data_IF_533426236570
#
_entry.id   IF_533426236570
#
_cell.length_a   1.000
_cell.length_b   1.000
_cell.length_c   1.000
_cell.angle_alpha   90.00
_cell.angle_beta   90.00
_cell.angle_gamma   90.00
#
_symmetry.space_group_name_H-M   'P 1'
#
loop_
_entity.id
_entity.type
_entity.pdbx_description
1 polymer ?
#
# COMPACT_ATOMS: atom_id res chain seq x y z
N UNK A 1 12.29 -13.42 -40.87
CA UNK A 1 12.37 -12.16 -39.83
C UNK A 1 11.05 -11.95 -38.77
N UNK A 2 10.38 -12.05 -39.31
CA UNK A 2 8.64 -12.42 -38.61
C UNK A 2 8.71 -13.52 -37.68
N UNK A 3 9.43 -14.73 -38.07
CA UNK A 3 9.55 -16.21 -37.19
C UNK A 3 10.20 -15.69 -35.71
N UNK A 4 11.53 -14.61 -35.89
CA UNK A 4 12.46 -13.84 -34.63
C UNK A 4 11.93 -13.00 -34.09
N UNK A 5 10.62 -12.07 -34.48
CA UNK A 5 9.55 -11.52 -33.92
C UNK A 5 8.78 -11.80 -33.14
N UNK A 6 8.18 -12.82 -33.68
CA UNK A 6 7.11 -13.82 -32.90
C UNK A 6 7.98 -14.84 -31.42
N UNK A 7 9.01 -15.10 -31.92
CA UNK A 7 9.43 -15.96 -30.52
C UNK A 7 10.18 -14.59 -29.89
N UNK A 8 10.93 -13.65 -29.84
CA UNK A 8 11.26 -12.52 -29.28
C UNK A 8 9.80 -12.15 -28.49
N UNK A 9 8.55 -11.89 -28.95
CA UNK A 9 7.06 -11.47 -28.58
C UNK A 9 7.10 -12.86 -27.40
N UNK A 10 6.97 -14.05 -27.41
CA UNK A 10 6.61 -14.92 -27.04
C UNK A 10 7.28 -15.68 -25.84
N UNK A 11 8.68 -14.66 -25.94
CA UNK A 11 10.06 -14.95 -24.61
C UNK A 11 9.57 -13.54 -23.92
N UNK A 12 9.38 -12.59 -24.24
CA UNK A 12 9.01 -11.23 -23.66
C UNK A 12 7.70 -11.67 -23.01
N UNK A 13 6.76 -12.18 -23.55
CA UNK A 13 5.41 -12.58 -23.09
C UNK A 13 5.30 -13.37 -21.54
N UNK A 14 6.19 -14.41 -22.01
CA UNK A 14 6.86 -15.43 -21.06
C UNK A 14 7.17 -14.61 -20.04
N UNK A 15 8.46 -14.12 -19.95
CA UNK A 15 8.83 -13.11 -18.72
C UNK A 15 7.38 -12.02 -18.09
N UNK A 16 6.75 -11.55 -19.15
CA UNK A 16 5.98 -10.71 -18.20
C UNK A 16 4.99 -11.00 -17.55
N UNK A 17 4.37 -12.45 -17.88
CA UNK A 17 3.16 -13.15 -17.14
C UNK A 17 4.40 -13.67 -15.89
N UNK A 18 5.35 -14.17 -15.93
CA UNK A 18 6.13 -14.57 -14.68
C UNK A 18 6.12 -13.64 -13.95
N UNK A 19 6.84 -12.24 -14.24
CA UNK A 19 6.61 -11.36 -13.58
C UNK A 19 5.47 -10.84 -12.72
N UNK A 20 4.34 -10.81 -13.04
CA UNK A 20 3.14 -10.64 -12.80
C UNK A 20 2.66 -11.12 -11.99
N UNK A 21 2.86 -12.86 -11.86
CA UNK A 21 2.59 -14.19 -11.28
C UNK A 21 3.36 -13.72 -9.82
N UNK A 22 4.52 -13.72 -10.06
CA UNK A 22 5.58 -13.58 -8.83
C UNK A 22 5.02 -12.27 -8.15
N UNK A 23 4.31 -11.66 -8.49
CA UNK A 23 4.14 -10.19 -7.63
C UNK A 23 2.30 -10.59 -6.94
N UNK A 24 1.81 -11.39 -8.09
CA UNK A 24 0.95 -12.24 -7.39
C UNK A 24 0.72 -12.85 -5.80
N UNK A 25 1.80 -13.92 -5.95
CA UNK A 25 1.85 -14.75 -5.10
C UNK A 25 2.89 -14.09 -3.69
N UNK A 26 3.80 -12.52 -4.22
CA UNK A 26 4.14 -11.62 -3.03
C UNK A 26 2.82 -10.91 -2.24
N UNK A 27 1.88 -9.98 -3.12
CA UNK A 27 0.66 -9.72 -2.61
C UNK A 27 0.16 -11.42 -1.69
N UNK A 28 0.13 -12.21 -1.93
CA UNK A 28 -0.33 -13.16 -1.45
C UNK A 28 0.60 -13.46 0.00
N UNK A 29 1.14 -13.54 0.14
CA UNK A 29 2.32 -13.61 1.18
C UNK A 29 2.14 -12.60 2.23
N UNK A 30 1.94 -11.47 1.81
CA UNK A 30 1.70 -10.26 2.87
C UNK A 30 0.56 -10.39 3.08
N UNK A 31 -1.06 -10.54 2.43
CA UNK A 31 -2.26 -11.42 2.98
C UNK A 31 -1.84 -12.29 4.01
N UNK A 32 -1.24 -13.25 3.87
CA UNK A 32 -0.79 -14.19 5.32
C UNK A 32 -0.24 -13.49 6.17
N UNK A 33 0.65 -12.67 6.34
CA UNK A 33 1.22 -12.46 7.09
C UNK A 33 0.38 -11.08 8.36
N UNK A 34 -0.51 -10.37 7.18
CA UNK A 34 -1.54 -9.52 8.10
C UNK A 34 -2.77 -10.53 8.46
N UNK A 35 -2.96 -11.12 7.67
CA UNK A 35 -4.14 -12.34 9.19
C UNK A 35 -3.47 -12.85 9.96
N UNK A 36 -2.54 -13.29 9.86
CA UNK A 36 -1.53 -14.18 10.97
C UNK A 36 -1.57 -12.69 11.97
N UNK A 37 -1.06 -12.02 11.69
CA UNK A 37 -1.10 -10.76 12.85
C UNK A 37 -2.35 -10.42 13.50
N UNK A 38 -3.49 -10.54 12.57
CA UNK A 38 -4.90 -9.99 12.55
C UNK A 38 -5.08 -11.68 13.66
N UNK A 39 -4.77 -12.79 14.05
CA UNK A 39 -5.11 -13.95 14.07
C UNK A 39 -4.89 -13.84 16.04
N UNK A 40 -3.21 -13.13 15.60
CA UNK A 40 -2.56 -12.81 17.06
C UNK A 40 -3.36 -11.69 18.24
N UNK A 41 -3.55 -10.99 17.14
CA UNK A 41 -4.47 -10.19 18.02
C UNK A 41 -5.56 -10.67 19.07
N UNK A 42 -6.63 -11.22 17.97
CA UNK A 42 -7.61 -12.29 18.68
C UNK A 42 -7.34 -12.87 19.88
N UNK A 43 -6.26 -13.70 19.30
CA UNK A 43 -5.47 -14.87 20.35
C UNK A 43 -5.33 -14.14 21.92
N UNK A 44 -4.78 -12.93 21.69
CA UNK A 44 -4.19 -12.36 22.88
C UNK A 44 -5.13 -11.23 23.76
N UNK A 45 -6.92 -10.76 23.49
CA UNK A 45 -7.31 -10.20 23.61
C UNK A 45 -7.58 -10.80 24.87
N UNK A 46 -7.68 -9.40 25.61
CA UNK A 46 -8.68 -9.73 27.04
C UNK A 46 -9.66 -8.80 27.54
N UNK A 47 -10.87 -9.62 28.14
CA UNK A 47 -12.18 -8.51 28.14
C UNK A 47 -11.52 -7.21 28.94
N UNK A 48 -10.32 -6.94 29.57
CA UNK A 48 -10.37 -5.86 30.38
C UNK A 48 -8.82 -5.14 29.13
N UNK A 49 -9.15 -5.39 28.03
CA UNK A 49 -7.73 -5.19 27.15
C UNK A 49 -8.56 -3.40 26.59
N UNK A 50 -7.79 -2.14 26.68
CA UNK A 50 -8.10 -1.10 25.54
C UNK A 50 -7.61 -0.95 24.25
N UNK A 51 -8.43 -0.21 23.80
CA UNK A 51 -8.05 0.45 22.51
C UNK A 51 -6.80 1.40 22.27
N UNK A 52 -6.22 1.15 21.20
CA UNK A 52 -4.56 1.60 21.20
C UNK A 52 -4.72 3.05 20.67
N UNK A 53 -6.34 2.80 19.96
CA UNK A 53 -6.37 4.08 19.56
C UNK A 53 -8.39 4.20 19.60
N UNK A 54 -8.74 5.56 19.80
CA UNK A 54 -10.32 5.61 19.49
C UNK A 54 -10.20 5.53 18.20
N UNK A 55 -11.34 4.72 17.66
CA UNK A 55 -11.59 4.17 16.07
C UNK A 55 -12.84 5.38 15.43
N UNK A 56 -12.95 6.69 16.01
CA UNK A 56 -13.64 7.86 15.57
C UNK A 56 -13.00 8.95 15.74
N UNK A 57 -11.44 8.68 16.16
CA UNK A 57 -10.81 10.14 16.26
C UNK A 57 -9.75 10.12 15.18
N UNK A 58 -8.91 9.74 15.45
CA UNK A 58 -7.46 9.85 14.24
C UNK A 58 -7.70 9.16 13.03
N UNK A 59 -8.21 7.58 13.59
CA UNK A 59 -8.42 6.31 12.79
C UNK A 59 -9.69 6.47 11.33
N UNK A 60 -9.91 7.37 11.97
CA UNK A 60 -11.79 7.20 10.86
C UNK A 60 -10.98 8.46 9.89
N UNK A 61 -10.47 9.34 10.17
CA UNK A 61 -9.59 10.25 9.95
C UNK A 61 -8.25 9.84 8.21
N UNK A 62 -7.75 9.07 9.18
CA UNK A 62 -6.62 8.31 8.36
C UNK A 62 -7.43 7.40 7.03
N UNK A 63 -8.47 6.95 7.60
CA UNK A 63 -9.71 5.88 6.67
C UNK A 63 -10.00 6.60 5.30
N UNK A 64 -10.45 8.27 5.83
CA UNK A 64 -10.64 9.12 4.50
C UNK A 64 -9.47 9.23 3.39
N UNK A 65 -8.41 9.51 4.52
CA UNK A 65 -7.37 10.11 3.17
C UNK A 65 -7.26 9.00 2.66
N UNK A 66 -6.46 7.72 3.10
CA UNK A 66 -6.17 6.27 2.11
C UNK A 66 -7.81 6.46 0.70
N UNK A 67 -8.58 6.25 1.29
CA UNK A 67 -9.99 6.24 0.57
C UNK A 67 -9.98 6.98 -0.67
N UNK A 68 -10.02 8.72 -0.03
CA UNK A 68 -9.25 9.68 -1.28
C UNK A 68 -8.16 9.52 -1.81
N UNK A 69 -6.93 8.86 -1.41
CA UNK A 69 -5.98 8.54 -1.93
C UNK A 69 -5.72 7.11 -3.37
N UNK A 70 -7.24 6.20 -2.91
CA UNK A 70 -7.11 5.05 -3.84
C UNK A 70 -7.95 5.89 -4.90
N UNK A 71 -9.16 6.83 -4.57
CA UNK A 71 -9.99 7.36 -5.39
C UNK A 71 -9.11 8.36 -6.51
N UNK A 72 -7.98 9.08 -6.11
CA UNK A 72 -7.25 9.81 -7.07
C UNK A 72 -6.56 8.88 -7.81
N UNK A 73 -6.22 7.86 -7.73
CA UNK A 73 -5.26 6.91 -8.21
C UNK A 73 -6.07 6.09 -9.15
N UNK A 74 -7.40 5.75 -9.42
CA UNK A 74 -8.12 5.32 -9.85
C UNK A 74 -8.96 6.39 -10.99
N UNK A 75 -8.89 7.98 -10.99
CA UNK A 75 -9.10 8.97 -11.43
C UNK A 75 -7.57 8.92 -12.15
N UNK A 76 -6.50 8.68 -12.03
CA UNK A 76 -5.29 8.74 -12.70
C UNK A 76 -5.33 7.63 -13.74
N UNK A 77 -5.44 5.79 -13.55
CA UNK A 77 -6.21 5.07 -14.18
C UNK A 77 -6.80 5.36 -15.45
N UNK A 78 -8.31 6.12 -15.31
CA UNK A 78 -9.05 6.69 -16.15
C UNK A 78 -8.43 7.70 -17.16
N UNK A 79 -7.41 8.20 -16.56
CA UNK A 79 -6.21 9.25 -17.53
C UNK A 79 -5.29 9.29 -17.54
N UNK A 80 -5.04 8.27 -17.74
CA UNK A 80 -3.32 7.40 -18.52
C UNK A 80 -2.35 8.06 -19.42
N UNK A 81 -3.48 8.66 -20.19
CA UNK A 81 -2.96 9.74 -21.38
C UNK A 81 -3.05 11.26 -21.32
N UNK A 82 -3.51 11.80 -20.30
CA UNK A 82 -3.38 12.86 -20.25
C UNK A 82 -2.50 13.44 -19.22
N UNK A 83 -2.20 14.89 -19.24
CA UNK A 83 -1.29 15.66 -18.53
C UNK A 83 -2.32 16.04 -17.27
N UNK A 84 -3.08 15.98 -17.20
CA UNK A 84 -4.24 16.19 -15.90
C UNK A 84 -3.84 14.70 -15.47
N UNK A 85 -3.80 13.79 -15.62
CA UNK A 85 -3.00 12.59 -14.77
C UNK A 85 -2.00 12.54 -13.64
N UNK A 86 -1.04 13.13 -13.65
CA UNK A 86 0.05 13.69 -12.99
C UNK A 86 -0.88 14.18 -11.72
N UNK A 87 -1.60 15.06 -11.74
CA UNK A 87 -2.22 15.77 -10.67
C UNK A 87 -2.59 15.10 -9.79
N UNK A 88 -3.27 14.00 -9.85
CA UNK A 88 -4.57 13.10 -9.38
C UNK A 88 -3.07 12.05 -8.22
N UNK A 89 -2.02 11.57 -8.97
CA UNK A 89 -0.87 11.41 -8.76
C UNK A 89 -0.37 12.28 -7.16
N UNK A 90 -0.01 13.47 -8.01
CA UNK A 90 0.42 14.47 -6.62
C UNK A 90 -0.77 14.72 -4.97
N UNK A 91 -1.81 14.44 -5.73
CA UNK A 91 -3.10 14.38 -4.49
C UNK A 91 -3.08 13.20 -3.66
N UNK A 92 -2.75 12.34 -4.55
CA UNK A 92 -2.86 11.06 -3.97
C UNK A 92 -1.72 11.11 -2.81
N UNK A 93 -0.22 11.34 -3.60
CA UNK A 93 0.95 11.15 -2.58
C UNK A 93 0.95 12.45 -1.34
N UNK A 94 0.15 13.56 -1.61
CA UNK A 94 -0.29 14.16 -0.27
C UNK A 94 -0.79 13.91 0.94
N UNK A 95 -2.20 13.03 0.03
CA UNK A 95 -3.03 12.44 1.01
C UNK A 95 -1.98 11.21 1.53
N UNK A 96 -1.18 10.27 1.30
CA UNK A 96 -0.27 9.38 2.19
C UNK A 96 0.60 10.24 2.44
N UNK A 97 1.24 11.59 2.83
CA UNK A 97 1.53 11.71 3.54
C UNK A 97 1.13 12.52 4.61
N UNK A 98 0.12 12.96 4.39
CA UNK A 98 -0.67 13.59 5.36
C UNK A 98 -0.90 11.97 6.29
N UNK A 99 -1.27 11.29 5.92
CA UNK A 99 -1.80 9.82 6.77
C UNK A 99 -0.73 9.12 7.32
N UNK A 100 0.70 9.39 6.99
CA UNK A 100 2.02 9.08 7.69
C UNK A 100 2.27 10.01 8.98
N UNK A 101 2.03 11.05 8.53
CA UNK A 101 1.75 11.69 9.76
C UNK A 101 1.04 12.16 10.79
N UNK A 102 -0.22 11.37 10.59
CA UNK A 102 -1.15 10.70 11.56
C UNK A 102 -0.77 9.64 12.01
N UNK A 103 -0.59 8.68 11.41
CA UNK A 103 -0.45 7.48 11.82
C UNK A 103 1.03 7.46 12.87
N UNK A 104 2.14 8.40 12.31
CA UNK A 104 2.97 8.44 13.42
C UNK A 104 2.56 9.11 14.73
N UNK A 105 1.77 10.15 14.74
CA UNK A 105 1.67 11.07 15.87
C UNK A 105 0.13 9.89 16.35
N UNK A 106 -0.28 8.96 16.12
CA UNK A 106 -1.10 8.33 16.97
C UNK A 106 -0.18 7.24 17.55
N UNK A 107 0.87 7.04 16.39
CA UNK A 107 1.78 5.57 17.82
C UNK A 107 2.63 6.47 18.89
N UNK A 108 3.10 7.50 18.58
CA UNK A 108 3.85 8.59 19.69
C UNK A 108 2.62 8.64 20.65
N UNK A 109 1.62 8.81 20.56
CA UNK A 109 0.46 9.77 21.83
C UNK A 109 -0.31 8.21 22.05
N UNK A 110 -0.14 7.07 21.81
CA UNK A 110 -0.64 6.07 22.41
C UNK A 110 -1.11 6.11 24.01
N UNK A 111 -1.75 5.08 24.75
CA UNK A 111 -1.63 5.65 25.96
C UNK A 111 -0.78 3.91 26.56
N UNK A 112 -0.65 3.14 25.67
CA UNK A 112 -0.60 2.08 25.59
C UNK A 112 0.80 1.66 25.34
N UNK A 113 1.97 0.47 26.15
CA UNK A 113 2.91 0.54 25.68
C UNK A 113 3.23 -1.04 24.67
N UNK A 114 3.80 -1.29 23.47
CA UNK A 114 4.40 -2.74 23.27
C UNK A 114 4.78 -3.67 23.97
N UNK A 115 5.65 -3.11 24.77
CA UNK A 115 6.01 -4.13 25.69
C UNK A 115 5.03 -4.59 27.06
N UNK A 116 4.45 -4.28 27.11
CA UNK A 116 2.99 -4.37 28.24
C UNK A 116 2.39 -6.05 28.90
N UNK A 117 1.83 -6.19 27.05
CA UNK A 117 1.15 -7.22 26.57
C UNK A 117 1.15 -7.61 25.49
N UNK A 118 1.13 -9.23 25.52
CA UNK A 118 1.21 -9.74 24.32
C UNK A 118 0.36 -9.17 23.06
N UNK A 119 -0.82 -8.76 23.61
CA UNK A 119 -2.22 -8.22 22.56
C UNK A 119 -1.39 -7.09 22.29
N UNK A 120 -1.12 -5.77 23.43
CA UNK A 120 -0.22 -4.48 22.14
C UNK A 120 0.41 -4.85 21.71
N UNK A 121 1.63 -5.25 21.83
CA UNK A 121 2.75 -6.21 20.80
C UNK A 121 2.05 -6.44 19.43
N UNK A 122 1.38 -7.23 19.40
CA UNK A 122 0.80 -7.89 18.32
C UNK A 122 -0.27 -6.51 17.60
N UNK A 123 -0.79 -5.67 18.00
CA UNK A 123 -1.67 -4.48 17.55
C UNK A 123 -0.26 -3.66 16.98
N UNK A 124 0.87 -3.27 17.97
CA UNK A 124 1.57 -2.44 17.22
C UNK A 124 2.21 -2.78 16.00
N UNK A 125 2.78 -4.11 16.00
CA UNK A 125 3.01 -4.64 14.82
C UNK A 125 2.45 -4.47 14.04
N UNK A 126 1.16 -4.94 13.55
CA UNK A 126 -0.10 -5.10 12.95
C UNK A 126 -0.15 -3.51 11.98
N UNK A 127 -0.09 -2.48 13.00
CA UNK A 127 -0.19 -1.42 12.64
C UNK A 127 0.96 -0.50 12.20
N UNK A 128 1.83 -1.25 12.58
CA UNK A 128 3.66 -0.77 12.44
C UNK A 128 3.86 -1.48 10.98
N UNK A 129 3.06 -2.97 10.58
CA UNK A 129 3.61 -3.00 9.40
C UNK A 129 2.41 -2.80 8.43
N UNK A 130 1.76 -2.36 8.47
CA UNK A 130 0.43 -1.61 7.18
C UNK A 130 1.37 -0.18 7.64
N UNK A 131 1.94 0.54 8.36
CA UNK A 131 2.27 1.62 8.24
C UNK A 131 3.72 1.73 6.93
N UNK A 132 4.75 0.70 7.32
CA UNK A 132 5.72 0.34 6.40
C UNK A 132 5.39 0.45 5.34
N UNK A 133 3.98 -0.78 4.73
CA UNK A 133 3.52 -0.82 3.76
C UNK A 133 3.00 0.45 2.95
N UNK A 134 2.45 1.50 3.49
CA UNK A 134 2.08 2.83 3.04
C UNK A 134 3.14 3.61 3.16
N UNK A 135 4.48 3.66 3.63
CA UNK A 135 6.04 4.10 2.92
C UNK A 135 6.28 3.81 1.77
N UNK A 136 6.20 2.58 1.69
CA UNK A 136 7.01 1.90 0.25
C UNK A 136 6.13 1.94 -0.66
N UNK A 137 4.59 2.16 -0.47
CA UNK A 137 3.41 2.62 -1.48
C UNK A 137 3.91 4.37 -2.06
N UNK A 138 3.61 5.08 -1.06
CA UNK A 138 4.33 5.86 -1.28
C UNK A 138 5.73 6.31 -1.91
N UNK A 139 6.43 6.17 -2.51
CA UNK A 139 8.02 5.57 -2.92
C UNK A 139 7.31 5.17 -4.19
N UNK A 140 5.77 3.93 -4.33
CA UNK A 140 5.65 3.50 -5.61
C UNK A 140 5.20 4.86 -6.08
N UNK A 141 4.02 5.50 -5.35
CA UNK A 141 3.11 6.83 -6.29
C UNK A 141 4.35 7.85 -6.29
N UNK A 142 5.45 8.36 -6.00
CA UNK A 142 6.67 8.98 -6.14
C UNK A 142 7.16 8.90 -7.61
N UNK A 143 7.99 7.60 -7.84
CA UNK A 143 7.98 6.89 -9.07
C UNK A 143 6.86 7.11 -10.10
N UNK A 144 5.32 6.73 -9.72
CA UNK A 144 4.18 7.04 -10.44
C UNK A 144 4.10 8.38 -11.22
N UNK A 145 4.59 9.36 -10.42
CA UNK A 145 4.72 10.67 -11.04
C UNK A 145 5.51 10.86 -12.29
N UNK A 146 6.17 10.20 -12.33
CA UNK A 146 7.50 9.70 -13.65
C UNK A 146 6.96 9.25 -14.59
N UNK A 147 5.73 9.10 -14.93
CA UNK A 147 4.93 7.83 -15.28
C UNK A 147 5.15 8.62 -16.83
N UNK A 148 5.35 9.85 -17.32
CA UNK A 148 5.66 10.15 -18.76
C UNK A 148 7.43 10.30 -18.99
N UNK A 149 8.33 10.09 -17.87
CA UNK A 149 9.25 10.57 -18.63
C UNK A 149 9.95 9.15 -18.59
N UNK A 150 9.78 7.48 -18.29
CA UNK A 150 10.03 6.38 -18.20
C UNK A 150 9.41 5.28 -19.02
N UNK A 151 9.31 4.79 -19.60
CA UNK A 151 8.96 3.07 -20.61
C UNK A 151 9.30 2.69 -19.55
N UNK A 152 10.53 2.58 -18.45
CA UNK A 152 10.02 1.15 -16.93
C UNK A 152 9.06 1.33 -16.03
N UNK A 153 8.46 3.16 -15.83
CA UNK A 153 7.25 3.17 -14.91
C UNK A 153 5.91 2.81 -15.60
N UNK A 154 6.16 2.99 -16.97
CA UNK A 154 4.49 2.27 -17.65
C UNK A 154 4.80 0.71 -17.60
N UNK A 155 5.58 0.11 -17.70
CA UNK A 155 5.57 -1.32 -17.52
C UNK A 155 4.69 -1.88 -16.03
N UNK A 156 5.55 -1.03 -15.21
CA UNK A 156 5.16 -1.13 -13.37
C UNK A 156 3.73 -0.76 -13.10
N UNK A 157 3.62 0.00 -14.26
CA UNK A 157 1.90 0.97 -12.89
C UNK A 157 0.85 0.24 -12.94
N UNK A 158 0.40 -0.76 -13.11
CA UNK A 158 -0.41 -1.75 -12.86
C UNK A 158 -0.25 -2.51 -12.29
N UNK A 159 0.70 -3.03 -11.24
CA UNK A 159 1.73 -3.52 -10.12
C UNK A 159 1.68 -2.08 -9.24
N UNK A 160 2.07 -0.95 -9.38
CA UNK A 160 2.21 0.14 -8.60
C UNK A 160 0.32 0.24 -7.91
N UNK A 161 -0.11 0.47 -8.51
CA UNK A 161 -1.66 1.06 -8.73
C UNK A 161 -2.40 -0.35 -8.29
N UNK A 162 -2.03 -1.79 -7.74
CA UNK A 162 -2.51 -3.05 -7.38
C UNK A 162 -2.24 -2.61 -6.12
N UNK A 163 -1.00 -2.86 -5.76
CA UNK A 163 0.06 -2.47 -4.69
C UNK A 163 -0.26 -1.27 -3.99
N UNK A 164 -0.90 -0.21 -4.28
CA UNK A 164 -1.60 0.94 -3.29
C UNK A 164 -2.91 0.77 -3.33
#
# INVERSE_FOLDING_TARGET
MSLLVSQVCSLSYIYVTDCKMAFWLFLASELIVFLTMIFCCFWYIKGSSVAISYPLGIPILETYLLMMSSFFISAFHSNLASVKGRIFVYLSLVCSLLFIFFAVDEFLNSVVNSLCDPYYASCFMLVGLHLSHVILGSFGLYELSGFQLSSFIRWKNKMLMVYW
#
